data_IF_058030393457
#
_entry.id   IF_058030393457
#
_cell.length_a   1.000
_cell.length_b   1.000
_cell.length_c   1.000
_cell.angle_alpha   90.00
_cell.angle_beta   90.00
_cell.angle_gamma   90.00
#
_symmetry.space_group_name_H-M   'P 1'
#
loop_
_entity.id
_entity.type
_entity.pdbx_description
1 polymer ?
#
# COMPACT_ATOMS: atom_id res chain seq x y z
N UNK A 1 7.11 -12.27 -16.16
CA UNK A 1 7.11 -10.25 -16.21
C UNK A 1 8.62 -9.97 -15.04
N UNK A 2 9.11 -10.14 -13.84
CA UNK A 2 10.09 -9.59 -13.79
C UNK A 2 11.17 -10.00 -14.62
N UNK A 3 11.50 -11.52 -14.74
CA UNK A 3 12.61 -11.81 -15.75
C UNK A 3 12.58 -11.20 -17.09
N UNK A 4 11.41 -10.29 -17.43
CA UNK A 4 11.54 -9.70 -18.32
C UNK A 4 11.30 -8.22 -18.45
N UNK A 5 11.48 -7.59 -17.32
CA UNK A 5 12.20 -6.46 -17.06
C UNK A 5 11.32 -5.36 -16.16
N UNK A 6 10.19 -6.13 -15.42
CA UNK A 6 9.17 -5.46 -14.55
C UNK A 6 9.95 -5.10 -13.58
N UNK A 7 9.89 -4.00 -13.05
CA UNK A 7 11.00 -3.15 -11.38
C UNK A 7 9.93 -3.81 -10.04
N UNK A 8 8.62 -3.87 -9.99
CA UNK A 8 7.90 -4.19 -8.74
C UNK A 8 6.88 -4.97 -9.26
N UNK A 9 5.88 -5.21 -8.53
CA UNK A 9 4.34 -5.62 -8.23
C UNK A 9 3.60 -4.51 -7.66
N UNK A 10 2.55 -4.25 -8.26
CA UNK A 10 1.72 -2.99 -7.92
C UNK A 10 -0.27 -3.59 -7.86
N UNK A 11 -0.81 -3.23 -6.05
CA UNK A 11 -2.09 -3.95 -6.09
C UNK A 11 -3.21 -2.33 -6.73
N UNK A 12 -4.31 -2.89 -6.53
CA UNK A 12 -5.06 -1.60 -6.29
C UNK A 12 -6.24 -2.45 -5.41
N UNK A 13 -6.03 -2.72 -4.01
CA UNK A 13 -7.17 -3.44 -3.32
C UNK A 13 -7.75 -2.63 -2.69
N UNK A 14 -8.33 -1.64 -3.05
CA UNK A 14 -9.95 -0.43 -3.01
C UNK A 14 -10.80 -1.84 -4.09
N UNK A 15 -10.50 -1.73 -5.28
CA UNK A 15 -10.87 -2.06 -6.73
C UNK A 15 -11.38 -3.37 -6.45
N UNK A 16 -12.47 -3.51 -7.08
CA UNK A 16 -13.13 -5.12 -7.39
C UNK A 16 -11.82 -5.92 -8.93
N UNK A 17 -11.52 -6.88 -9.07
CA UNK A 17 -12.13 -7.53 -8.23
C UNK A 17 -10.79 -7.38 -6.92
N UNK A 18 -9.92 -7.00 -7.16
CA UNK A 18 -8.87 -6.90 -6.35
C UNK A 18 -8.79 -7.13 -4.44
N UNK A 19 -10.17 -6.40 -4.73
CA UNK A 19 -10.33 -6.19 -3.26
C UNK A 19 -10.96 -7.43 -2.49
N UNK A 20 -11.45 -8.13 -3.02
CA UNK A 20 -11.52 -9.71 -2.28
C UNK A 20 -10.63 -10.54 -2.37
N UNK A 21 -8.77 -10.24 -2.54
CA UNK A 21 -7.70 -10.58 -2.37
C UNK A 21 -7.29 -10.57 -1.12
N UNK A 22 -7.16 -11.92 -0.19
CA UNK A 22 -6.88 -11.59 1.20
C UNK A 22 -5.34 -11.28 1.22
N UNK A 23 -4.95 -10.81 2.09
CA UNK A 23 -3.77 -10.54 2.51
C UNK A 23 -2.36 -11.81 2.61
N UNK A 24 -2.56 -12.94 2.69
CA UNK A 24 -1.81 -14.16 2.30
C UNK A 24 -1.76 -14.25 0.85
N UNK A 25 -2.73 -14.03 0.08
CA UNK A 25 -2.81 -14.14 -1.72
C UNK A 25 -1.67 -13.10 -2.11
N UNK A 26 -1.91 -11.99 -1.67
CA UNK A 26 -1.14 -10.73 -1.70
C UNK A 26 0.07 -10.85 -1.34
N UNK A 27 0.82 -11.80 -0.48
CA UNK A 27 2.13 -12.15 0.10
C UNK A 27 2.61 -12.76 -0.71
N UNK A 28 1.64 -14.13 -1.53
CA UNK A 28 2.08 -15.39 -2.17
C UNK A 28 2.54 -14.86 -3.42
N UNK A 29 1.71 -14.12 -4.16
CA UNK A 29 1.64 -13.58 -5.50
C UNK A 29 3.12 -12.30 -5.36
N UNK A 30 3.36 -11.69 -4.30
CA UNK A 30 4.27 -11.00 -3.96
C UNK A 30 6.09 -11.56 -3.80
N UNK A 31 6.09 -13.21 -3.48
CA UNK A 31 6.81 -13.60 -3.08
C UNK A 31 8.50 -13.50 -3.98
N UNK A 32 7.94 -13.72 -5.48
CA UNK A 32 8.81 -13.58 -6.55
C UNK A 32 9.98 -12.24 -6.33
N UNK A 33 9.36 -10.90 -5.67
CA UNK A 33 10.19 -10.03 -5.65
C UNK A 33 10.92 -9.73 -4.75
N UNK A 34 11.34 -10.79 -4.06
CA UNK A 34 12.53 -10.65 -3.51
C UNK A 34 13.75 -11.25 -3.68
N UNK A 35 13.62 -12.38 -4.59
CA UNK A 35 14.66 -12.75 -5.53
C UNK A 35 14.94 -11.66 -6.86
N UNK A 36 14.25 -10.88 -6.96
CA UNK A 36 14.48 -9.86 -8.30
C UNK A 36 14.99 -8.61 -7.61
N UNK A 37 14.82 -8.67 -6.27
CA UNK A 37 15.59 -6.97 -5.54
C UNK A 37 14.43 -6.02 -5.48
N UNK A 38 13.08 -6.43 -5.61
CA UNK A 38 11.73 -5.59 -6.41
C UNK A 38 11.14 -4.99 -5.61
N UNK A 39 10.40 -4.06 -5.58
CA UNK A 39 9.59 -3.54 -4.55
C UNK A 39 8.21 -3.92 -4.46
N UNK A 40 7.41 -3.81 -3.56
CA UNK A 40 5.57 -3.39 -3.82
C UNK A 40 5.64 -2.83 -3.51
N UNK A 41 4.47 -1.99 -4.31
CA UNK A 41 3.61 -0.61 -4.12
C UNK A 41 2.20 -1.21 -4.04
N UNK A 42 1.61 0.13 -3.39
CA UNK A 42 -0.03 -0.38 -3.45
C UNK A 42 -1.20 0.91 -3.69
N UNK A 43 -1.86 0.93 -4.20
CA UNK A 43 -3.29 1.38 -3.65
C UNK A 43 -3.89 0.96 -2.66
N UNK A 44 -3.97 1.00 -1.46
CA UNK A 44 -4.49 0.62 -0.55
C UNK A 44 -5.59 -0.16 -0.50
N UNK A 45 -5.81 -1.27 0.59
CA UNK A 45 -7.36 -1.01 0.53
C UNK A 45 -8.16 -0.48 1.11
N UNK A 46 -7.94 0.64 2.17
CA UNK A 46 -8.65 1.93 2.42
C UNK A 46 -8.16 2.71 2.66
N UNK A 47 -8.44 4.23 2.40
CA UNK A 47 -7.30 5.03 2.70
C UNK A 47 -8.73 6.17 3.45
N UNK A 48 -10.14 6.00 3.98
CA UNK A 48 -11.11 6.02 4.47
C UNK A 48 -10.67 5.82 6.26
N UNK A 49 -11.80 5.08 6.49
CA UNK A 49 -12.00 4.51 7.96
C UNK A 49 -10.93 3.31 8.44
N UNK A 50 -10.66 2.90 7.73
CA UNK A 50 -9.51 1.55 7.73
C UNK A 50 -8.04 1.49 7.41
N UNK A 51 -7.98 3.13 7.14
CA UNK A 51 -6.61 3.60 6.18
C UNK A 51 -5.60 3.36 7.52
N UNK A 52 -5.86 3.47 8.82
CA UNK A 52 -4.47 2.64 9.65
C UNK A 52 -4.13 0.94 9.39
N UNK A 53 -5.67 -0.01 9.49
CA UNK A 53 -5.37 -1.25 9.14
C UNK A 53 -4.71 -1.58 7.71
N UNK A 54 -4.60 -0.48 6.75
CA UNK A 54 -4.75 -0.75 5.38
C UNK A 54 -3.08 -0.39 5.05
N UNK A 55 -2.31 0.64 6.08
CA UNK A 55 -0.96 0.62 6.71
C UNK A 55 -0.49 -0.50 7.00
N UNK A 56 -0.65 -1.19 8.03
CA UNK A 56 -0.52 -2.24 8.98
C UNK A 56 -0.70 -3.83 7.66
N UNK A 57 -1.61 -3.79 6.88
CA UNK A 57 -1.50 -4.76 6.24
C UNK A 57 -0.64 -4.88 4.93
N UNK A 58 -0.37 -3.52 4.53
CA UNK A 58 1.05 -2.76 3.50
C UNK A 58 2.38 -3.47 4.20
N UNK A 59 2.60 -3.05 5.45
CA UNK A 59 4.09 -3.07 6.00
C UNK A 59 3.66 -4.48 6.53
N UNK A 60 2.87 -5.23 6.37
CA UNK A 60 2.84 -6.51 7.10
C UNK A 60 3.20 -7.48 5.84
N UNK A 61 2.85 -7.06 4.58
CA UNK A 61 2.99 -7.93 2.67
C UNK A 61 4.57 -7.39 3.28
N UNK A 62 5.44 -5.87 3.46
CA UNK A 62 6.57 -6.01 3.21
C UNK A 62 7.58 -6.86 3.65
N UNK A 63 7.27 -7.10 5.19
CA UNK A 63 7.84 -7.51 6.57
C UNK A 63 7.77 -9.25 5.69
N UNK A 64 6.62 -9.68 5.34
CA UNK A 64 6.78 -11.63 5.16
C UNK A 64 7.42 -11.41 3.89
N UNK A 65 7.43 -10.84 2.99
CA UNK A 65 7.86 -10.90 1.49
C UNK A 65 9.65 -10.58 1.70
N UNK A 66 10.07 -9.78 2.90
CA UNK A 66 11.61 -9.28 2.34
C UNK A 66 11.89 -8.12 1.75
N UNK A 67 10.65 -6.84 1.54
CA UNK A 67 10.48 -6.06 0.29
C UNK A 67 10.61 -5.12 0.73
N UNK A 68 11.28 -3.75 0.01
CA UNK A 68 10.98 -2.59 0.08
C UNK A 68 9.38 -2.25 -0.22
N UNK A 69 8.53 -1.50 0.86
CA UNK A 69 6.99 -0.97 0.40
C UNK A 69 6.84 0.36 -0.24
N UNK A 70 6.01 0.95 -1.01
CA UNK A 70 5.53 1.85 -1.63
C UNK A 70 4.05 1.98 -1.50
N UNK A 71 3.63 3.18 -0.84
CA UNK A 71 2.23 3.68 -0.30
C UNK A 71 2.13 4.54 -1.73
N UNK A 72 1.28 4.50 -2.39
CA UNK A 72 0.80 5.66 -3.37
C UNK A 72 -0.15 6.26 -3.00
N UNK A 73 0.17 7.52 -3.53
CA UNK A 73 -0.95 8.61 -2.99
C UNK A 73 -1.79 8.68 -1.61
N UNK A 74 -0.90 8.24 -0.65
CA UNK A 74 -1.50 8.23 1.06
C UNK A 74 -1.95 9.87 1.01
N UNK A 75 -3.20 9.23 1.79
CA UNK A 75 -4.18 9.94 2.38
C UNK A 75 -4.93 9.71 3.40
N UNK A 76 -5.85 10.26 4.06
CA UNK A 76 -7.29 9.85 4.83
C UNK A 76 -8.27 10.95 4.31
N UNK A 77 -8.90 9.81 3.69
CA UNK A 77 -10.33 10.39 2.76
C UNK A 77 -11.42 10.68 3.65
N UNK A 78 -12.22 11.77 3.01
CA UNK A 78 -13.58 11.91 3.64
C UNK A 78 -13.20 12.86 5.03
N UNK A 79 -14.36 13.54 5.41
CA UNK A 79 -14.33 14.53 6.47
C UNK A 79 -14.01 14.11 8.06
N UNK A 80 -14.51 13.47 7.90
CA UNK A 80 -14.78 12.50 9.33
C UNK A 80 -13.20 11.81 9.60
N UNK A 81 -12.25 11.45 9.18
CA UNK A 81 -11.11 11.09 8.77
C UNK A 81 -9.95 11.89 8.58
N UNK A 82 -10.32 13.42 8.86
CA UNK A 82 -9.06 14.59 8.76
C UNK A 82 -8.53 14.55 10.10
N UNK A 83 -7.75 14.91 9.80
CA UNK A 83 -6.12 14.93 10.80
C UNK A 83 -5.87 13.76 11.58
N UNK A 84 -6.21 12.51 10.80
CA UNK A 84 -5.49 11.26 10.80
C UNK A 84 -4.35 10.70 10.47
N UNK A 85 -3.75 11.79 10.28
CA UNK A 85 -2.64 11.82 9.70
C UNK A 85 -1.32 11.57 10.36
N UNK A 86 -1.66 12.29 11.61
CA UNK A 86 -0.53 12.02 12.39
C UNK A 86 -0.51 10.63 12.95
N UNK A 87 -1.60 9.87 12.93
CA UNK A 87 -1.78 7.97 13.44
C UNK A 87 -0.59 7.69 12.33
N UNK A 88 -1.12 7.83 11.00
CA UNK A 88 -0.73 7.21 9.94
C UNK A 88 0.70 7.51 9.81
N UNK A 89 1.11 8.75 9.80
CA UNK A 89 2.68 8.74 9.57
C UNK A 89 3.23 8.36 11.10
N UNK A 90 2.84 8.30 11.72
CA UNK A 90 3.26 7.34 13.25
C UNK A 90 3.23 5.88 12.93
N UNK A 91 3.22 5.33 11.96
CA UNK A 91 2.89 3.78 11.74
C UNK A 91 3.86 3.37 10.97
N UNK A 92 3.93 4.57 9.96
CA UNK A 92 4.79 4.64 8.76
C UNK A 92 6.39 4.68 9.40
N UNK A 93 6.45 6.00 10.00
CA UNK A 93 7.83 6.21 11.03
C UNK A 93 8.34 4.79 11.97
N UNK A 94 7.54 4.16 12.46
CA UNK A 94 7.42 3.27 13.11
C UNK A 94 8.57 1.81 12.19
N UNK A 95 7.76 1.51 11.40
CA UNK A 95 7.79 0.73 10.35
C UNK A 95 9.39 1.17 9.90
N UNK A 96 9.61 2.33 9.39
CA UNK A 96 10.80 2.35 8.52
C UNK A 96 12.20 2.08 9.55
N UNK A 97 11.83 1.95 11.25
CA UNK A 97 13.23 1.79 11.14
C UNK A 97 13.72 0.44 11.47
N UNK A 98 12.99 -0.38 10.82
CA UNK A 98 12.89 -2.33 10.55
C UNK A 98 12.27 -2.44 9.48
N UNK A 99 12.37 -2.11 8.24
CA UNK A 99 11.79 -2.12 7.03
C UNK A 99 12.13 -1.03 6.10
N UNK A 100 12.37 -0.95 4.93
CA UNK A 100 12.41 0.03 3.51
C UNK A 100 11.02 0.07 3.58
N UNK A 101 10.00 1.63 3.67
CA UNK A 101 9.02 1.96 3.04
C UNK A 101 8.83 3.23 2.80
N UNK A 102 8.03 3.73 2.13
CA UNK A 102 8.12 4.96 1.49
C UNK A 102 6.77 5.44 1.02
N UNK A 103 6.29 6.50 0.56
CA UNK A 103 5.05 6.81 0.14
C UNK A 103 5.19 8.46 -0.49
N UNK A 104 3.90 8.28 -1.28
CA UNK A 104 4.11 9.66 -2.10
C UNK A 104 2.38 10.37 -2.15
N UNK A 105 2.61 11.69 -2.11
CA UNK A 105 0.99 12.31 -2.00
C UNK A 105 0.84 13.48 -2.74
N UNK A 106 -0.05 13.75 -3.15
CA UNK A 106 -0.43 14.73 -3.83
C UNK A 106 -0.95 15.93 -3.20
N UNK A 107 -0.80 17.07 -4.16
CA UNK A 107 -0.94 19.03 -2.79
C UNK A 107 -2.28 18.87 -3.30
N UNK A 108 -3.27 18.29 -3.64
CA UNK A 108 -4.88 18.48 -4.00
C UNK A 108 -6.00 17.96 -3.00
N UNK A 109 -7.07 18.72 -2.67
CA UNK A 109 -8.18 18.61 -1.93
C UNK A 109 -9.32 17.68 -2.32
N UNK A 110 -8.81 17.10 -3.74
CA UNK A 110 -9.68 16.44 -4.63
C UNK A 110 -9.03 15.19 -4.86
N UNK A 111 -9.70 13.68 -5.10
CA UNK A 111 -8.82 12.93 -5.92
C UNK A 111 -9.62 12.23 -7.33
N UNK A 112 -8.92 11.69 -7.13
CA UNK A 112 -9.79 10.72 -9.11
C UNK A 112 -9.89 9.20 -8.78
N UNK A 113 -10.59 9.15 -9.20
CA UNK A 113 -10.99 7.45 -9.36
C UNK A 113 -11.86 6.86 -10.24
N UNK A 114 -11.92 5.67 -10.72
CA UNK A 114 -13.19 5.25 -11.66
C UNK A 114 -14.40 5.35 -10.86
N UNK A 115 -15.11 5.01 -11.93
CA UNK A 115 -16.89 5.24 -11.59
C UNK A 115 -16.70 3.38 -11.34
N UNK A 116 -17.11 2.98 -10.30
CA UNK A 116 -17.34 1.85 -9.51
C UNK A 116 -18.86 1.54 -9.42
N UNK A 117 -19.31 0.33 -10.39
CA UNK A 117 -20.68 0.23 -10.33
C UNK A 117 -21.23 -0.38 -9.20
#
# INVERSE_FOLDING_TARGET
ALAEGASGFSTGLYYKPNMHATTEEVIAVAEPLRAAGAMYVTHMRDEADRVCASIEETLKIGRRVGVPVHISHHKCSMPENYGRSVQTLALIEAAATMQEVAFDMYPYPAGCTVLMP
#
